data_IF_512707141696
#
_entry.id   IF_512707141696
#
_cell.length_a   1.000
_cell.length_b   1.000
_cell.length_c   1.000
_cell.angle_alpha   90.00
_cell.angle_beta   90.00
_cell.angle_gamma   90.00
#
_symmetry.space_group_name_H-M   'P 1'
#
loop_
_entity.id
_entity.type
_entity.pdbx_description
1 polymer ?
#
# COMPACT_ATOMS: atom_id res chain seq x y z
N UNK A 1 -4.23 -0.02 10.93
CA UNK A 1 -5.44 0.57 11.65
C UNK A 1 -6.18 0.58 10.18
N UNK A 2 -7.47 0.47 11.04
CA UNK A 2 -9.02 0.07 10.01
C UNK A 2 -9.75 0.75 10.08
N UNK A 3 -10.85 1.31 8.94
CA UNK A 3 -11.63 2.30 9.42
C UNK A 3 -13.08 1.48 8.13
N UNK A 4 -14.17 2.15 8.50
CA UNK A 4 -15.40 1.43 7.60
C UNK A 4 -15.75 2.76 6.85
N UNK A 5 -16.46 2.69 5.55
CA UNK A 5 -17.05 3.76 4.76
C UNK A 5 -17.90 3.01 3.59
N UNK A 6 -17.73 3.74 2.76
CA UNK A 6 -18.60 3.67 1.48
C UNK A 6 -18.10 3.92 0.19
N UNK A 7 -18.14 3.29 -0.88
CA UNK A 7 -17.78 3.70 -2.09
C UNK A 7 -18.77 4.05 -3.15
N UNK A 8 -18.66 5.20 -4.23
CA UNK A 8 -19.73 5.42 -4.91
C UNK A 8 -19.24 5.78 -6.11
N UNK A 9 -19.47 5.43 -7.32
CA UNK A 9 -18.82 5.67 -8.69
C UNK A 9 -19.41 6.78 -8.78
N UNK A 10 -18.96 7.78 -9.86
CA UNK A 10 -19.30 8.47 -10.33
C UNK A 10 -20.31 8.51 -11.31
N UNK A 11 -20.25 7.98 -12.50
CA UNK A 11 -20.73 7.35 -13.66
C UNK A 11 -20.72 5.65 -13.73
N UNK A 12 -21.32 5.17 -14.60
CA UNK A 12 -21.56 4.00 -15.07
C UNK A 12 -20.00 3.74 -15.48
N UNK A 13 -19.34 2.51 -15.70
CA UNK A 13 -18.35 1.91 -16.16
C UNK A 13 -18.67 0.79 -16.93
N UNK A 14 -20.16 0.50 -17.07
CA UNK A 14 -20.45 -0.91 -17.84
C UNK A 14 -19.89 -0.70 -19.32
N UNK A 15 -19.41 0.43 -20.44
CA UNK A 15 -18.48 0.22 -21.43
C UNK A 15 -17.44 -0.54 -21.34
N UNK A 16 -16.70 -0.84 -20.58
CA UNK A 16 -15.40 -1.50 -19.74
C UNK A 16 -15.34 -2.30 -18.77
N UNK A 17 -16.58 -2.72 -17.90
CA UNK A 17 -16.55 -3.21 -17.32
C UNK A 17 -17.96 -4.04 -16.34
N UNK A 18 -17.89 -5.19 -16.45
CA UNK A 18 -19.06 -5.82 -15.99
C UNK A 18 -19.60 -5.76 -14.60
N UNK A 19 -18.33 -5.18 -13.69
CA UNK A 19 -18.62 -5.34 -12.36
C UNK A 19 -19.61 -4.16 -11.47
N UNK A 20 -20.48 -5.32 -10.79
CA UNK A 20 -21.87 -4.30 -10.74
C UNK A 20 -21.50 -2.99 -9.81
N UNK A 21 -20.26 -3.16 -8.73
CA UNK A 21 -20.05 -2.21 -8.01
C UNK A 21 -19.63 -0.99 -8.55
N UNK A 22 -19.36 -0.96 -10.09
CA UNK A 22 -18.78 0.58 -10.84
C UNK A 22 -19.97 0.62 -11.85
N UNK A 23 -21.20 0.21 -12.00
CA UNK A 23 -22.55 -0.04 -12.97
C UNK A 23 -23.47 1.17 -12.68
N UNK A 24 -23.60 1.88 -11.73
CA UNK A 24 -24.96 2.62 -11.64
C UNK A 24 -24.09 4.12 -10.32
N UNK A 25 -23.77 4.49 -10.81
CA UNK A 25 -23.78 6.35 -9.63
C UNK A 25 -24.51 6.43 -8.70
N UNK A 26 -25.93 5.77 -8.36
CA UNK A 26 -26.58 5.44 -7.06
C UNK A 26 -25.93 4.13 -6.12
N UNK A 27 -25.15 3.47 -6.92
CA UNK A 27 -24.89 2.43 -5.93
C UNK A 27 -23.78 2.55 -4.83
N UNK A 28 -24.25 2.71 -3.41
CA UNK A 28 -23.46 2.59 -2.55
C UNK A 28 -22.82 1.21 -1.73
N UNK A 29 -21.57 1.02 -3.03
CA UNK A 29 -20.57 -0.40 -1.43
C UNK A 29 -20.07 0.15 -0.44
N UNK A 30 -20.59 -0.85 0.63
CA UNK A 30 -20.11 -0.52 1.73
C UNK A 30 -18.47 -1.10 1.66
N UNK A 31 -17.39 -0.26 2.53
CA UNK A 31 -16.07 -0.95 2.39
C UNK A 31 -15.12 -1.09 3.65
N UNK A 32 -14.23 -1.59 4.21
CA UNK A 32 -13.27 -1.49 5.21
C UNK A 32 -12.12 -1.83 4.66
N UNK A 33 -11.28 -0.54 5.09
CA UNK A 33 -10.20 -0.15 4.70
C UNK A 33 -9.12 -0.15 5.63
N UNK A 34 -8.03 -1.16 5.63
CA UNK A 34 -7.35 -1.27 6.58
C UNK A 34 -5.66 -0.58 5.74
N UNK A 35 -5.35 0.32 6.53
CA UNK A 35 -3.76 0.96 6.53
C UNK A 35 -2.71 0.29 7.56
N UNK A 36 -1.26 -0.13 6.69
CA UNK A 36 -0.39 -0.81 7.52
C UNK A 36 0.85 -0.20 6.94
N UNK A 37 2.02 -0.39 7.71
CA UNK A 37 3.53 -0.66 7.67
C UNK A 37 3.97 -1.99 7.11
N UNK A 38 4.72 -2.43 6.61
CA UNK A 38 5.74 -3.82 6.35
C UNK A 38 6.33 -4.34 7.14
N UNK A 39 7.32 -3.47 7.30
CA UNK A 39 8.54 -4.26 7.89
C UNK A 39 8.24 -5.08 9.51
N UNK A 40 7.30 -3.95 10.01
CA UNK A 40 7.58 -4.13 11.60
C UNK A 40 5.95 -5.06 12.01
N UNK A 41 6.23 -5.40 13.49
CA UNK A 41 4.98 -6.79 14.38
C UNK A 41 3.91 -5.31 14.74
N UNK A 42 3.23 -5.79 15.05
CA UNK A 42 1.92 -5.23 15.24
C UNK A 42 1.80 -4.71 16.45
N UNK A 43 2.77 -4.03 17.57
CA UNK A 43 3.05 -3.26 18.15
C UNK A 43 4.59 -2.10 18.13
N UNK A 44 4.62 -2.34 16.74
CA UNK A 44 5.72 -1.33 16.03
C UNK A 44 5.17 0.14 15.30
N UNK A 45 5.94 0.89 15.44
CA UNK A 45 5.39 2.41 15.30
C UNK A 45 4.84 2.88 13.95
N UNK A 46 3.90 3.91 14.08
CA UNK A 46 3.38 4.27 12.82
C UNK A 46 4.10 4.92 11.46
N UNK A 47 4.85 5.74 12.52
CA UNK A 47 5.61 7.09 11.47
C UNK A 47 7.40 6.66 10.99
N UNK A 48 7.06 5.04 10.76
CA UNK A 48 8.50 4.56 10.64
C UNK A 48 8.74 4.98 9.04
N UNK A 49 10.33 5.09 8.61
CA UNK A 49 10.73 4.92 7.06
C UNK A 49 10.33 2.99 6.66
N UNK A 50 8.93 3.54 5.66
CA UNK A 50 8.59 2.15 5.54
C UNK A 50 7.87 2.56 4.15
N UNK A 51 7.69 1.54 3.39
CA UNK A 51 6.46 1.55 2.29
C UNK A 51 5.09 1.13 3.18
N UNK A 52 3.45 1.83 2.68
CA UNK A 52 2.58 1.65 3.51
C UNK A 52 1.54 1.03 2.69
N UNK A 53 1.14 0.01 3.18
CA UNK A 53 -0.25 -0.92 2.68
C UNK A 53 -1.56 0.30 2.58
N UNK A 54 -1.92 -0.37 1.61
CA UNK A 54 -3.53 0.29 1.46
C UNK A 54 -4.70 -0.81 0.95
N UNK A 55 -5.08 -1.21 1.60
CA UNK A 55 -6.45 -2.85 1.40
C UNK A 55 -7.75 -2.48 2.03
N UNK A 56 -8.44 -2.43 0.06
CA UNK A 56 -9.65 -1.93 0.68
C UNK A 56 -10.45 -3.35 0.15
N UNK A 57 -11.60 -3.73 1.30
CA UNK A 57 -12.31 -4.80 1.30
C UNK A 57 -13.67 -4.08 0.14
N UNK A 58 -14.04 -4.38 -0.69
CA UNK A 58 -15.91 -3.87 -1.16
C UNK A 58 -16.81 -4.75 -0.78
N UNK A 59 -17.95 -4.41 -0.06
CA UNK A 59 -18.40 -5.80 -0.01
C UNK A 59 -19.99 -5.39 -1.33
N UNK A 60 -19.67 -5.69 -2.17
CA UNK A 60 -20.77 -5.40 -3.71
C UNK A 60 -21.21 -6.92 -3.26
N UNK A 61 -22.64 -6.67 -3.94
CA UNK A 61 -23.38 -6.99 -4.58
C UNK A 61 -23.25 -8.85 -4.84
N UNK A 62 -22.48 -8.55 -5.82
CA UNK A 62 -21.99 -10.25 -6.37
C UNK A 62 -20.41 -10.56 -5.94
N UNK A 63 -20.23 -10.35 -4.46
CA UNK A 63 -19.16 -10.90 -3.48
C UNK A 63 -18.08 -9.86 -3.00
N UNK A 64 -17.72 -10.59 -2.37
CA UNK A 64 -15.99 -9.19 -2.09
C UNK A 64 -15.12 -9.20 -3.28
N UNK A 65 -15.01 -7.91 -3.41
CA UNK A 65 -13.77 -7.39 -4.21
C UNK A 65 -12.42 -6.92 -2.92
N UNK A 66 -11.22 -7.57 -2.94
CA UNK A 66 -10.76 -6.83 -2.07
C UNK A 66 -9.53 -6.07 -2.62
N UNK A 67 -9.14 -4.95 -3.20
CA UNK A 67 -8.25 -4.14 -3.90
C UNK A 67 -6.76 -3.66 -2.44
N UNK A 68 -6.05 -4.83 -2.64
CA UNK A 68 -4.71 -4.83 -1.90
C UNK A 68 -3.83 -4.48 -2.39
N UNK A 69 -3.88 -2.95 -2.10
CA UNK A 69 -2.03 -2.37 -2.68
C UNK A 69 -1.54 -1.32 -1.54
N UNK A 70 -0.82 -0.75 -1.96
CA UNK A 70 0.65 0.29 -1.61
C UNK A 70 0.60 1.39 -1.97
N UNK A 71 1.67 2.64 -1.13
CA UNK A 71 1.19 4.07 -1.05
C UNK A 71 1.99 4.35 -2.12
N UNK A 72 2.91 3.40 -2.96
CA UNK A 72 3.47 3.45 -4.16
C UNK A 72 3.72 3.13 -5.23
N UNK A 73 3.46 3.63 -6.92
CA UNK A 73 3.47 2.70 -8.06
C UNK A 73 4.16 0.96 -8.15
N UNK A 74 4.97 0.93 -7.82
CA UNK A 74 5.34 -0.28 -7.89
C UNK A 74 6.08 -0.87 -6.33
N UNK A 75 6.75 -2.34 -7.01
CA UNK A 75 7.09 -3.21 -5.40
C UNK A 75 8.45 -3.24 -5.77
N UNK A 76 9.33 -4.24 -4.84
CA UNK A 76 10.81 -4.49 -5.08
C UNK A 76 11.18 -5.37 -5.44
N UNK A 77 9.95 -6.46 -6.31
CA UNK A 77 10.62 -7.40 -6.60
C UNK A 77 9.73 -7.72 -7.96
N UNK A 78 9.82 -8.58 -9.07
CA UNK A 78 9.35 -8.99 -10.30
C UNK A 78 8.35 -10.28 -9.56
N UNK A 79 8.97 -10.87 -9.50
CA UNK A 79 8.79 -12.65 -9.09
C UNK A 79 8.28 -13.07 -7.80
N UNK A 80 7.31 -13.28 -7.49
CA UNK A 80 6.45 -13.93 -5.77
C UNK A 80 7.18 -14.68 -5.68
N UNK A 81 8.36 -15.69 -6.61
CA UNK A 81 9.51 -16.86 -5.90
C UNK A 81 10.52 -15.79 -4.80
N UNK A 82 10.51 -14.78 -5.51
CA UNK A 82 11.47 -14.22 -4.25
C UNK A 82 11.20 -13.28 -3.18
N UNK A 83 9.78 -13.61 -2.99
CA UNK A 83 8.63 -12.67 -2.01
C UNK A 83 9.45 -13.28 -0.67
N UNK A 84 9.92 -14.23 -0.28
CA UNK A 84 10.65 -14.62 1.27
C UNK A 84 11.91 -14.41 1.39
N UNK A 85 12.68 -13.77 0.16
CA UNK A 85 14.21 -13.79 0.22
C UNK A 85 13.67 -12.37 0.54
N UNK A 86 12.93 -11.37 -0.02
CA UNK A 86 13.24 -10.19 -0.08
C UNK A 86 12.40 -9.61 1.89
N UNK A 87 11.52 -9.81 1.72
CA UNK A 87 10.58 -10.34 3.36
C UNK A 87 11.77 -10.59 4.47
N UNK A 88 12.50 -11.93 4.14
CA UNK A 88 13.55 -12.20 5.02
C UNK A 88 15.03 -10.78 5.44
N UNK A 89 15.10 -10.22 3.85
CA UNK A 89 16.47 -9.61 4.04
C UNK A 89 15.58 -8.29 4.52
N UNK A 90 14.83 -7.81 4.15
CA UNK A 90 14.38 -6.60 5.26
C UNK A 90 13.70 -6.68 6.92
N UNK A 91 13.52 -8.24 7.21
CA UNK A 91 12.87 -8.08 8.88
C UNK A 91 13.50 -8.07 9.73
N UNK A 92 13.77 -8.35 11.01
CA UNK A 92 15.11 -7.97 11.50
C UNK A 92 15.58 -9.57 11.36
N UNK A 93 17.19 -9.41 11.95
CA UNK A 93 17.59 -10.64 11.79
C UNK A 93 17.50 -11.56 12.56
N UNK A 94 17.82 -12.82 11.96
CA UNK A 94 16.99 -13.78 12.58
C UNK A 94 17.91 -14.25 13.73
N UNK A 95 18.69 -14.00 13.91
CA UNK A 95 20.28 -14.45 14.99
C UNK A 95 19.63 -13.73 16.29
N UNK A 96 19.12 -12.31 16.28
CA UNK A 96 18.68 -11.73 17.24
C UNK A 96 17.91 -10.97 17.10
N UNK A 97 16.53 -10.96 16.13
CA UNK A 97 15.51 -10.23 15.76
C UNK A 97 15.34 -8.50 16.12
N UNK A 98 16.67 -7.85 15.48
CA UNK A 98 16.76 -6.70 15.17
C UNK A 98 17.35 -6.15 13.92
N UNK A 99 17.36 -4.57 13.14
CA UNK A 99 15.85 -3.73 14.14
C UNK A 99 14.54 -4.08 14.06
N UNK A 100 13.69 -3.58 14.29
CA UNK A 100 12.14 -3.30 14.30
C UNK A 100 11.85 -2.44 13.55
N UNK A 101 10.91 -2.37 12.49
CA UNK A 101 10.15 -1.47 12.14
C UNK A 101 11.53 -0.43 10.88
N UNK A 102 12.91 -1.00 10.32
CA UNK A 102 13.83 -0.07 9.75
C UNK A 102 14.45 -1.20 8.64
N UNK A 103 14.52 -0.72 7.78
CA UNK A 103 15.38 -1.73 6.73
C UNK A 103 17.13 -0.87 6.70
N UNK A 104 17.01 -0.29 7.60
CA UNK A 104 18.59 0.39 7.99
C UNK A 104 19.63 -0.55 8.63
N UNK A 105 19.90 -1.95 8.15
CA UNK A 105 20.43 -3.22 8.93
C UNK A 105 21.09 -3.80 7.45
N UNK A 106 21.99 -4.78 7.39
CA UNK A 106 23.26 -5.31 6.89
C UNK A 106 22.57 -6.25 5.39
N UNK A 107 21.58 -6.75 5.77
CA UNK A 107 20.56 -8.10 5.30
C UNK A 107 19.53 -6.85 4.37
N UNK A 108 19.32 -6.01 4.43
CA UNK A 108 18.56 -5.33 3.35
C UNK A 108 19.15 -4.52 2.50
N UNK A 109 20.14 -4.64 3.07
CA UNK A 109 20.73 -3.15 1.68
C UNK A 109 21.90 -4.18 0.90
N UNK A 110 22.55 -5.59 1.50
CA UNK A 110 23.03 -6.59 0.56
C UNK A 110 22.12 -7.46 -0.10
N UNK A 111 20.98 -7.70 -0.18
CA UNK A 111 19.87 -8.47 -0.60
C UNK A 111 19.65 -6.89 -2.15
N UNK A 112 19.28 -5.67 -1.81
CA UNK A 112 18.96 -4.77 -2.78
C UNK A 112 20.79 -4.31 -3.63
N UNK A 113 21.57 -4.57 -3.03
CA UNK A 113 22.73 -4.18 -4.24
C UNK A 113 23.16 -5.81 -5.04
N UNK A 114 22.35 -6.70 -4.69
CA UNK A 114 22.79 -8.11 -5.76
C UNK A 114 21.24 -8.04 -6.58
N UNK A 115 20.41 -7.82 -6.16
CA UNK A 115 19.23 -7.63 -6.93
C UNK A 115 18.54 -6.12 -7.19
N UNK A 116 19.35 -5.64 -8.35
CA UNK A 116 19.11 -4.20 -8.75
C UNK A 116 17.33 -4.03 -9.54
N UNK A 117 16.83 -5.01 -9.79
CA UNK A 117 15.42 -4.63 -9.94
C UNK A 117 14.45 -4.03 -8.53
N UNK A 118 15.16 -4.34 -7.41
CA UNK A 118 15.02 -3.63 -6.10
C UNK A 118 14.82 -1.82 -6.16
N UNK A 119 15.69 -1.23 -7.31
CA UNK A 119 16.25 0.40 -7.13
C UNK A 119 15.25 0.85 -6.97
N UNK A 120 14.58 1.06 -7.79
CA UNK A 120 13.23 1.71 -8.30
C UNK A 120 12.06 1.68 -7.17
N UNK A 121 11.58 0.80 -6.14
CA UNK A 121 11.09 1.13 -5.03
C UNK A 121 11.98 1.28 -3.67
N UNK A 122 12.97 1.26 -3.78
CA UNK A 122 14.14 1.81 -2.75
C UNK A 122 13.65 3.16 -3.08
N UNK A 123 13.98 3.92 -4.28
CA UNK A 123 13.80 5.52 -4.60
C UNK A 123 12.98 6.08 -3.63
N UNK A 124 11.21 4.80 -3.91
CA UNK A 124 10.33 5.38 -3.18
C UNK A 124 10.47 5.44 -1.45
N UNK A 125 10.96 4.37 -1.01
CA UNK A 125 10.82 4.55 -0.19
C UNK A 125 11.99 5.37 0.59
N UNK A 126 13.17 5.69 -0.02
CA UNK A 126 13.87 6.45 0.29
C UNK A 126 13.33 8.17 0.37
N UNK A 127 12.93 7.99 -0.59
CA UNK A 127 12.05 9.90 -0.95
C UNK A 127 11.14 9.65 0.60
N UNK A 128 10.81 11.11 0.43
CA UNK A 128 9.48 11.62 1.47
C UNK A 128 8.02 10.14 1.61
N UNK A 129 8.32 9.93 0.47
CA UNK A 129 6.78 9.10 0.16
C UNK A 129 6.91 7.87 1.57
N UNK A 130 8.09 7.87 1.98
CA UNK A 130 8.12 6.25 2.89
C UNK A 130 8.00 6.88 4.38
N UNK A 131 7.89 8.07 4.92
CA UNK A 131 6.96 8.98 5.98
C UNK A 131 5.91 9.52 5.53
N UNK A 132 5.05 9.54 5.39
CA UNK A 132 3.35 9.93 5.21
C UNK A 132 3.03 10.73 6.13
N UNK A 133 2.61 11.90 6.08
CA UNK A 133 1.82 12.66 7.15
C UNK A 133 0.87 12.24 7.79
N UNK A 134 0.31 11.63 7.14
CA UNK A 134 -1.07 10.88 7.56
C UNK A 134 -1.55 9.84 6.67
N UNK A 135 -2.24 8.80 7.21
CA UNK A 135 -2.88 7.98 5.55
C UNK A 135 -4.27 8.53 4.98
N UNK A 136 -4.59 9.66 5.71
CA UNK A 136 -5.49 10.23 4.75
C UNK A 136 -4.43 11.10 3.39
N UNK A 137 -3.11 11.27 3.48
CA UNK A 137 -2.26 12.15 2.89
C UNK A 137 -1.55 11.75 2.26
N UNK A 138 -1.66 10.01 1.54
CA UNK A 138 -0.76 9.40 0.74
C UNK A 138 -1.84 8.86 -0.65
N UNK A 139 -0.75 8.81 -1.74
CA UNK A 139 -1.85 8.12 -2.77
C UNK A 139 -1.89 6.25 -2.46
N UNK A 140 -2.59 5.78 -3.26
CA UNK A 140 -2.74 4.34 -3.01
C UNK A 140 -2.94 3.97 -4.45
N UNK A 141 -2.03 2.47 -4.84
CA UNK A 141 -1.88 2.12 -6.28
C UNK A 141 -2.14 0.51 -6.07
N UNK A 142 -2.48 -0.30 -6.84
CA UNK A 142 -3.40 -1.63 -6.60
C UNK A 142 -1.75 -2.34 -7.46
N UNK A 143 -0.19 -1.40 -8.21
CA UNK A 143 0.74 -2.07 -8.63
C UNK A 143 0.85 -2.60 -9.76
N UNK A 144 -0.33 -3.59 -10.12
CA UNK A 144 0.10 -4.23 -10.97
C UNK A 144 -1.22 -4.23 -11.93
N UNK A 145 -0.77 -4.57 -13.55
CA UNK A 145 -1.63 -4.92 -14.67
C UNK A 145 -3.40 -5.76 -14.11
N UNK A 146 -3.91 -5.64 -14.14
CA UNK A 146 -4.95 -6.08 -14.46
C UNK A 146 -6.25 -6.03 -15.63
N UNK A 147 -6.76 -7.15 -15.54
CA UNK A 147 -8.19 -6.78 -16.61
C UNK A 147 -9.40 -6.30 -16.21
N UNK A 148 -10.36 -5.27 -16.80
CA UNK A 148 -11.81 -5.06 -17.12
C UNK A 148 -12.13 -5.39 -18.16
N UNK A 149 -13.27 -6.70 -17.56
CA UNK A 149 -13.92 -7.08 -19.14
C UNK A 149 -15.03 -6.62 -19.04
N UNK A 150 -15.55 -5.99 -19.75
CA UNK A 150 -17.28 -5.74 -20.53
C UNK A 150 -18.14 -6.46 -20.76
N UNK A 151 -19.29 -6.47 -20.81
CA UNK A 151 -20.12 -7.68 -20.95
C UNK A 151 -20.15 -8.08 -22.44
N UNK A 152 -19.19 -7.56 -23.18
CA UNK A 152 -19.08 -8.46 -24.78
C UNK A 152 -17.74 -9.29 -24.71
N UNK A 153 -17.26 -9.16 -23.67
CA UNK A 153 -15.59 -9.77 -23.40
C UNK A 153 -14.94 -9.32 -23.85
N UNK A 154 -14.60 -7.93 -24.35
CA UNK A 154 -13.89 -7.26 -24.88
C UNK A 154 -12.82 -6.71 -23.07
N UNK A 155 -11.43 -6.70 -23.38
CA UNK A 155 -10.78 -6.78 -22.19
C UNK A 155 -9.79 -5.86 -22.38
N UNK A 156 -9.60 -4.52 -21.45
CA UNK A 156 -9.24 -2.96 -20.95
C UNK A 156 -7.97 -3.59 -19.97
N UNK A 157 -6.51 -3.05 -19.94
CA UNK A 157 -5.93 -3.37 -19.33
C UNK A 157 -6.18 -1.92 -18.08
N UNK A 158 -5.86 -2.36 -17.44
CA UNK A 158 -6.19 -1.34 -15.59
C UNK A 158 -5.07 -1.68 -14.78
N UNK A 159 -4.97 -0.42 -14.00
CA UNK A 159 -4.01 0.17 -12.87
C UNK A 159 -4.69 0.84 -12.13
N UNK A 160 -4.64 0.37 -10.74
CA UNK A 160 -5.73 0.95 -9.92
C UNK A 160 -5.05 2.40 -9.06
N UNK A 161 -5.78 3.67 -8.72
CA UNK A 161 -5.43 4.29 -8.35
C UNK A 161 -6.45 5.18 -7.26
N UNK A 162 -5.81 5.66 -5.88
CA UNK A 162 -6.17 6.48 -4.72
C UNK A 162 -5.57 7.75 -4.79
N UNK A 163 -6.57 8.30 -5.05
CA UNK A 163 -5.83 9.96 -5.10
C UNK A 163 -6.58 10.51 -3.40
N UNK A 164 -5.46 10.98 -2.76
CA UNK A 164 -6.29 11.41 -1.83
C UNK A 164 -7.11 12.74 -1.93
N UNK A 165 -8.03 13.64 -1.51
CA UNK A 165 -8.71 14.37 -1.71
C UNK A 165 -7.91 15.65 -0.58
N UNK A 166 -7.13 14.89 0.53
CA UNK A 166 -6.58 15.70 1.68
C UNK A 166 -5.14 16.30 0.46
N UNK A 167 -4.82 16.11 -0.58
CA UNK A 167 -3.67 16.16 -1.02
C UNK A 167 -2.66 15.17 -1.04
N UNK A 168 -1.19 15.38 -0.86
CA UNK A 168 0.48 14.72 -0.64
C UNK A 168 0.54 15.46 0.14
N UNK A 169 1.11 14.99 1.68
CA UNK A 169 1.67 15.19 2.37
C UNK A 169 2.98 14.54 3.02
N UNK A 170 4.11 14.28 3.81
CA UNK A 170 5.09 13.55 4.50
C UNK A 170 5.95 14.53 5.37
N UNK A 171 5.79 13.98 6.35
CA UNK A 171 6.96 14.58 7.33
C UNK A 171 8.23 14.30 6.55
N UNK A 172 9.49 15.08 7.44
CA UNK A 172 10.58 15.00 7.44
C UNK A 172 11.53 13.59 8.26
N UNK A 173 12.63 13.02 7.78
CA UNK A 173 12.97 12.23 8.66
C UNK A 173 13.43 12.13 10.04
N UNK A 174 13.63 13.51 10.32
CA UNK A 174 14.26 13.77 11.69
C UNK A 174 12.80 13.76 12.58
N UNK A 175 11.52 14.61 12.29
CA UNK A 175 10.39 14.61 13.08
C UNK A 175 9.60 13.17 12.88
N UNK A 176 9.59 12.31 11.88
CA UNK A 176 9.24 11.00 11.58
C UNK A 176 10.15 9.90 12.78
N UNK A 177 11.25 10.05 12.79
CA UNK A 177 11.80 9.07 14.31
C UNK A 177 11.26 9.82 15.14
N UNK A 178 11.87 11.08 15.54
CA UNK A 178 11.41 11.39 16.81
C UNK A 178 9.95 11.04 17.17
N UNK A 179 9.44 11.29 16.39
CA UNK A 179 7.62 10.89 16.62
C UNK A 179 7.38 9.62 17.18
N UNK A 180 8.13 8.42 16.45
CA UNK A 180 8.64 7.00 16.93
C UNK A 180 8.09 6.76 18.25
N UNK A 181 9.15 8.01 19.08
CA UNK A 181 9.00 7.70 20.50
C UNK A 181 7.64 8.15 21.46
N UNK A 182 8.08 9.49 20.55
CA UNK A 182 6.43 10.12 21.19
C UNK A 182 5.38 10.40 20.95
N UNK A 183 5.07 9.56 20.22
CA UNK A 183 3.65 9.06 19.89
C UNK A 183 3.31 7.48 18.73
N UNK A 184 3.71 6.82 19.15
CA UNK A 184 4.10 5.66 18.66
C UNK A 184 2.54 4.78 17.56
N UNK A 185 1.28 5.42 18.27
CA UNK A 185 0.09 5.53 17.54
C UNK A 185 -0.51 6.55 16.72
N UNK A 186 0.60 7.51 16.14
CA UNK A 186 0.28 8.58 15.75
C UNK A 186 -1.07 8.58 14.31
N UNK A 187 -0.72 7.74 13.66
CA UNK A 187 -1.42 7.62 12.20
C UNK A 187 -2.43 6.81 12.89
N UNK A 188 -2.77 6.06 13.94
CA UNK A 188 -3.82 5.28 14.28
C UNK A 188 -5.01 6.42 15.22
N UNK A 189 -4.43 7.03 15.69
CA UNK A 189 -4.74 8.24 16.32
C UNK A 189 -5.58 9.22 15.45
#
# INVERSE_FOLDING_TARGET
SAAHGYFQPYKSLKEITKADFLSDPNKITPVFVRFSTVQGGAGSADTVRDIRGFATKFYTEEGIFDLVGNNTPVFFIQDAHKFPDFVHAVKPEPHWAIPQGQSAHDTFWDYVSLQPETLHNVMWAMSDRGIPRSYRTMEGFGIHTFRLINAEGKATFVRFHWKPVAGKASLVWDEAQKLTGRDPDFHRR
#
